data_IF_338990581064
#
_entry.id   IF_338990581064
#
_cell.length_a   1.000
_cell.length_b   1.000
_cell.length_c   1.000
_cell.angle_alpha   90.00
_cell.angle_beta   90.00
_cell.angle_gamma   90.00
#
_symmetry.space_group_name_H-M   'P 1'
#
loop_
_entity.id
_entity.type
_entity.pdbx_description
1 polymer ?
#
# COMPACT_ATOMS: atom_id res chain seq x y z
N UNK A 1 28.97 -35.94 3.57
CA UNK A 1 27.69 -35.80 4.00
C UNK A 1 26.42 -36.98 4.09
N UNK A 2 25.84 -37.38 4.74
CA UNK A 2 24.89 -38.13 4.90
C UNK A 2 23.85 -38.14 3.92
N UNK A 3 23.12 -38.68 3.40
CA UNK A 3 21.73 -38.82 2.59
C UNK A 3 20.89 -38.60 3.49
N UNK A 4 19.73 -37.59 3.15
CA UNK A 4 18.77 -37.58 3.99
C UNK A 4 17.20 -38.74 3.57
N UNK A 5 17.72 -39.00 2.15
CA UNK A 5 16.38 -39.56 1.29
C UNK A 5 16.45 -39.76 0.16
N UNK A 6 16.03 -40.47 -0.74
CA UNK A 6 16.00 -40.51 -2.32
C UNK A 6 14.69 -40.11 -2.60
N UNK A 7 14.51 -38.92 -3.96
CA UNK A 7 13.85 -38.83 -4.60
C UNK A 7 12.74 -40.12 -5.09
N UNK A 8 11.53 -39.79 -4.36
CA UNK A 8 10.72 -40.77 -5.20
C UNK A 8 9.58 -40.97 -6.40
N UNK A 9 9.21 -39.11 -5.91
CA UNK A 9 8.19 -38.54 -7.12
C UNK A 9 8.57 -37.18 -7.51
N UNK A 10 8.43 -36.64 -7.81
CA UNK A 10 7.91 -35.11 -8.73
C UNK A 10 7.18 -34.58 -9.20
N UNK A 11 6.06 -33.68 -8.69
CA UNK A 11 4.66 -33.24 -9.10
C UNK A 11 5.19 -31.50 -9.76
N UNK A 12 5.19 -31.16 -10.45
CA UNK A 12 5.71 -29.62 -10.83
C UNK A 12 6.62 -28.99 -9.86
N UNK A 13 6.30 -28.08 -8.76
CA UNK A 13 6.92 -27.19 -8.03
C UNK A 13 6.93 -28.20 -6.41
N UNK A 14 6.71 -29.89 -6.23
CA UNK A 14 7.07 -30.11 -5.39
C UNK A 14 7.78 -31.48 -5.40
N UNK A 15 8.83 -32.09 -4.62
CA UNK A 15 9.13 -33.36 -4.64
C UNK A 15 9.26 -34.13 -3.36
N UNK A 16 8.87 -35.24 -3.98
CA UNK A 16 8.54 -36.81 -2.35
C UNK A 16 9.36 -37.38 -2.23
N UNK A 17 10.19 -37.30 -1.26
CA UNK A 17 11.79 -37.56 -0.66
C UNK A 17 10.67 -38.72 0.40
N UNK A 18 11.45 -39.75 0.07
CA UNK A 18 11.50 -41.45 0.61
C UNK A 18 12.62 -41.33 1.52
N UNK A 19 12.52 -40.98 3.17
CA UNK A 19 14.03 -41.02 4.10
C UNK A 19 14.67 -42.35 3.87
N UNK A 20 16.15 -42.04 4.47
CA UNK A 20 16.53 -43.50 4.20
C UNK A 20 16.76 -43.94 6.04
N UNK A 21 16.70 -43.18 6.68
CA UNK A 21 16.46 -43.72 8.01
C UNK A 21 14.72 -43.18 9.02
N UNK A 22 14.59 -43.74 9.72
CA UNK A 22 12.94 -43.10 10.03
C UNK A 22 13.62 -42.23 11.26
N UNK A 23 12.83 -41.09 10.42
CA UNK A 23 13.06 -39.69 11.11
C UNK A 23 14.03 -39.62 11.84
N UNK A 24 15.47 -38.80 11.47
CA UNK A 24 16.53 -38.31 11.53
C UNK A 24 15.95 -37.08 12.34
N UNK A 25 16.59 -36.44 13.86
CA UNK A 25 16.62 -34.86 13.98
C UNK A 25 16.44 -34.17 13.14
N UNK A 26 17.09 -34.17 11.78
CA UNK A 26 17.43 -32.77 10.96
C UNK A 26 16.33 -32.89 9.92
N UNK A 27 15.16 -34.23 9.82
CA UNK A 27 14.09 -34.18 8.86
C UNK A 27 12.79 -33.24 9.75
N UNK A 28 12.80 -31.87 9.64
CA UNK A 28 11.94 -31.01 10.12
C UNK A 28 11.23 -30.17 8.81
N UNK A 29 10.29 -29.92 9.54
CA UNK A 29 9.30 -28.67 8.40
C UNK A 29 10.01 -27.37 8.32
N UNK A 30 10.21 -26.92 7.28
CA UNK A 30 11.44 -25.75 7.12
C UNK A 30 12.83 -25.82 6.56
N UNK A 31 13.06 -27.06 7.33
CA UNK A 31 14.55 -27.28 6.90
C UNK A 31 14.68 -26.98 5.44
N UNK A 32 15.77 -26.61 4.91
CA UNK A 32 16.72 -26.04 3.44
C UNK A 32 17.05 -27.73 3.34
N UNK A 33 17.00 -28.56 1.99
CA UNK A 33 17.33 -29.33 1.02
C UNK A 33 18.01 -28.99 -0.02
N UNK A 34 18.70 -29.79 -0.89
CA UNK A 34 19.37 -29.73 -1.95
C UNK A 34 19.38 -31.20 -2.65
N UNK A 35 19.13 -31.46 -3.85
CA UNK A 35 19.52 -32.26 -4.56
C UNK A 35 20.27 -32.09 -5.79
N UNK A 36 20.70 -32.91 -6.32
CA UNK A 36 22.00 -32.73 -7.65
C UNK A 36 21.09 -33.10 -8.82
N UNK A 37 20.84 -31.50 -9.57
CA UNK A 37 20.11 -32.12 -10.93
C UNK A 37 21.28 -32.28 -11.93
N UNK A 38 21.17 -31.93 -13.18
CA UNK A 38 22.01 -32.22 -14.09
C UNK A 38 23.75 -31.90 -13.67
N UNK A 39 23.76 -30.44 -14.02
CA UNK A 39 24.73 -29.68 -13.94
C UNK A 39 24.60 -28.66 -12.84
N UNK A 40 23.56 -28.25 -11.78
CA UNK A 40 23.17 -27.27 -10.81
C UNK A 40 22.07 -28.20 -9.64
N UNK A 41 22.52 -28.07 -8.39
CA UNK A 41 22.09 -28.33 -7.17
C UNK A 41 20.26 -27.49 -7.21
N UNK A 42 19.54 -28.44 -7.39
CA UNK A 42 18.19 -27.56 -6.92
C UNK A 42 17.93 -28.23 -5.29
N UNK A 43 17.13 -26.53 -5.04
CA UNK A 43 16.88 -26.48 -3.58
C UNK A 43 15.82 -25.88 -2.82
N UNK A 44 15.21 -26.78 -1.71
CA UNK A 44 13.88 -26.43 -1.71
C UNK A 44 13.73 -26.76 0.36
N UNK A 45 12.64 -26.10 0.44
CA UNK A 45 12.21 -26.63 2.07
C UNK A 45 11.07 -27.41 2.01
N UNK A 46 11.36 -28.37 3.27
CA UNK A 46 11.06 -29.19 3.60
C UNK A 46 9.22 -28.66 4.05
N UNK A 47 8.06 -29.16 3.53
CA UNK A 47 6.91 -28.49 3.57
C UNK A 47 5.81 -29.28 4.54
N UNK A 48 6.12 -30.77 4.27
CA UNK A 48 5.38 -31.95 5.23
C UNK A 48 6.17 -32.65 5.30
N UNK A 49 6.27 -33.58 6.29
CA UNK A 49 6.07 -35.53 6.72
C UNK A 49 5.70 -35.73 7.17
N UNK A 50 5.41 -37.16 6.69
CA UNK A 50 4.23 -38.16 6.73
C UNK A 50 5.04 -39.45 6.74
N UNK A 51 3.99 -40.16 7.87
CA UNK A 51 5.00 -42.09 7.89
C UNK A 51 3.66 -42.65 6.79
N UNK A 52 4.35 -43.26 5.69
CA UNK A 52 3.55 -44.16 5.29
C UNK A 52 3.36 -45.77 6.10
N UNK A 53 2.87 -45.96 6.04
CA UNK A 53 2.05 -47.20 7.40
C UNK A 53 2.12 -48.38 6.17
N UNK A 54 2.86 -48.62 5.29
CA UNK A 54 3.27 -50.01 4.60
C UNK A 54 4.16 -50.99 5.84
N UNK A 55 4.41 -51.96 5.53
CA UNK A 55 5.17 -52.42 6.15
C UNK A 55 6.43 -53.53 5.27
N UNK A 56 7.49 -52.89 5.51
CA UNK A 56 7.64 -52.07 6.97
C UNK A 56 7.29 -50.20 6.50
N UNK A 57 7.28 -49.56 7.68
CA UNK A 57 6.35 -48.12 7.50
C UNK A 57 8.03 -47.54 6.85
N UNK A 58 7.55 -46.73 6.12
CA UNK A 58 8.45 -45.43 5.43
C UNK A 58 8.80 -44.17 6.12
N UNK A 59 9.31 -43.30 5.97
CA UNK A 59 8.79 -42.15 6.72
C UNK A 59 9.65 -41.11 5.15
N UNK A 60 8.39 -40.54 5.11
CA UNK A 60 8.14 -39.60 3.59
C UNK A 60 8.07 -38.59 3.41
N UNK A 61 8.51 -37.63 2.89
CA UNK A 61 8.75 -35.64 3.60
C UNK A 61 8.65 -34.75 1.82
N UNK A 62 7.74 -34.04 1.64
CA UNK A 62 7.60 -33.34 0.74
C UNK A 62 8.25 -32.05 0.68
N UNK A 63 8.88 -31.81 -0.63
CA UNK A 63 9.99 -30.75 -0.44
C UNK A 63 9.11 -29.40 -1.78
N UNK A 64 8.69 -28.43 -1.16
CA UNK A 64 8.83 -27.45 -1.93
C UNK A 64 9.67 -26.74 -2.20
N UNK A 65 10.19 -26.84 -4.19
CA UNK A 65 11.44 -26.46 -4.56
C UNK A 65 11.17 -25.28 -4.39
N UNK A 66 12.23 -24.16 -4.10
CA UNK A 66 12.25 -22.69 -4.54
C UNK A 66 13.16 -22.37 -5.48
N UNK A 67 14.28 -23.00 -5.68
CA UNK A 67 15.28 -22.77 -7.26
C UNK A 67 16.58 -23.44 -7.23
N UNK A 68 17.22 -23.34 -7.60
CA UNK A 68 18.60 -23.81 -8.53
C UNK A 68 19.90 -22.91 -7.94
N UNK A 69 20.81 -23.82 -7.90
CA UNK A 69 22.30 -22.99 -7.40
C UNK A 69 22.64 -23.62 -8.77
N UNK A 70 23.24 -22.46 -9.51
CA UNK A 70 24.58 -22.57 -10.46
C UNK A 70 25.88 -22.34 -10.32
N UNK A 71 26.68 -23.14 -10.80
CA UNK A 71 28.03 -22.70 -10.29
C UNK A 71 28.55 -22.24 -11.68
N UNK A 72 29.13 -20.99 -11.79
CA UNK A 72 30.14 -20.46 -12.96
C UNK A 72 30.67 -20.94 -13.01
N UNK A 73 31.18 -21.24 -14.65
CA UNK A 73 32.83 -21.65 -15.09
C UNK A 73 33.44 -21.03 -14.25
N UNK A 74 33.38 -19.99 -13.30
CA UNK A 74 34.57 -18.87 -12.70
C UNK A 74 34.11 -19.40 -11.35
N UNK A 75 34.40 -20.69 -11.13
CA UNK A 75 33.83 -20.91 -9.67
C UNK A 75 32.46 -20.25 -8.83
N UNK A 76 31.89 -19.46 -9.47
CA UNK A 76 30.81 -18.23 -8.52
C UNK A 76 29.67 -19.17 -8.45
N UNK A 77 29.02 -19.35 -7.51
CA UNK A 77 27.74 -20.20 -7.36
C UNK A 77 26.60 -18.73 -7.66
N UNK A 78 25.37 -19.05 -8.15
CA UNK A 78 24.31 -18.01 -7.88
C UNK A 78 23.10 -18.99 -7.60
N UNK A 79 22.45 -18.24 -7.32
CA UNK A 79 21.17 -18.73 -6.76
C UNK A 79 20.08 -17.81 -7.51
N UNK A 80 19.09 -18.77 -8.42
CA UNK A 80 17.89 -18.48 -9.21
C UNK A 80 16.77 -19.27 -9.01
N UNK A 81 15.76 -18.22 -8.62
CA UNK A 81 14.06 -18.62 -8.49
C UNK A 81 13.93 -19.49 -9.83
N UNK A 82 13.09 -20.57 -9.41
CA UNK A 82 12.52 -21.44 -10.01
C UNK A 82 13.40 -22.64 -10.50
N UNK A 83 12.84 -23.77 -10.98
CA UNK A 83 13.54 -24.93 -11.78
C UNK A 83 13.70 -24.72 -13.22
N UNK A 84 15.02 -24.96 -13.45
CA UNK A 84 15.02 -25.69 -14.99
C UNK A 84 15.04 -26.68 -15.52
N UNK A 85 15.46 -27.64 -14.44
CA UNK A 85 15.75 -29.36 -14.59
C UNK A 85 15.32 -29.87 -13.38
N UNK A 86 14.11 -30.21 -13.59
CA UNK A 86 13.90 -31.23 -12.18
C UNK A 86 14.43 -32.36 -11.99
N UNK A 87 15.02 -32.66 -10.50
CA UNK A 87 15.39 -33.88 -10.35
C UNK A 87 14.86 -34.72 -10.49
N UNK A 88 16.07 -36.54 -11.09
CA UNK A 88 15.11 -37.52 -11.12
C UNK A 88 14.66 -38.33 -10.20
N UNK A 89 14.50 -39.16 -10.29
CA UNK A 89 13.70 -40.29 -9.05
C UNK A 89 14.60 -40.89 -8.71
N UNK A 90 14.92 -41.16 -7.82
CA UNK A 90 16.02 -42.02 -7.18
C UNK A 90 17.34 -41.17 -6.60
N UNK A 91 17.61 -39.07 -6.98
CA UNK A 91 18.28 -38.38 -6.78
C UNK A 91 18.30 -38.49 -5.46
N UNK A 92 19.69 -38.99 -4.86
CA UNK A 92 19.78 -38.37 -2.93
C UNK A 92 19.39 -36.79 -2.51
N UNK A 93 19.06 -36.59 -1.76
CA UNK A 93 18.38 -35.70 -1.39
C UNK A 93 19.45 -35.84 0.15
N UNK A 94 19.64 -34.02 0.34
CA UNK A 94 20.82 -34.04 1.94
C UNK A 94 20.55 -32.33 2.16
N UNK A 95 21.14 -32.38 3.37
CA UNK A 95 20.94 -30.98 3.88
C UNK A 95 21.54 -30.35 2.84
N UNK A 96 21.18 -28.71 2.65
CA UNK A 96 22.00 -27.54 2.38
C UNK A 96 23.04 -27.25 3.54
N UNK A 97 24.20 -27.18 2.76
CA UNK A 97 25.65 -26.84 3.70
C UNK A 97 24.96 -24.91 3.69
N UNK A 98 26.29 -25.20 4.61
CA UNK A 98 26.38 -23.44 4.70
C UNK A 98 26.92 -22.49 3.58
N UNK A 99 27.39 -22.90 2.66
CA UNK A 99 27.81 -22.19 1.72
C UNK A 99 26.81 -22.65 0.53
N UNK A 100 25.64 -22.99 0.41
CA UNK A 100 24.40 -23.69 -0.26
C UNK A 100 23.36 -22.13 0.33
N UNK A 101 23.24 -22.06 1.75
CA UNK A 101 22.93 -21.54 2.57
C UNK A 101 23.01 -20.06 2.22
N UNK A 102 24.51 -19.61 2.23
CA UNK A 102 24.97 -18.59 1.99
C UNK A 102 24.92 -17.38 0.14
N UNK A 103 24.82 -18.79 -0.75
CA UNK A 103 24.50 -18.71 -2.31
C UNK A 103 23.00 -17.74 -1.98
N UNK A 104 22.21 -18.43 -1.28
CA UNK A 104 20.70 -18.16 -1.35
C UNK A 104 20.23 -17.03 -0.54
N UNK A 105 20.66 -16.95 0.85
CA UNK A 105 20.37 -15.48 1.72
C UNK A 105 21.63 -14.98 1.20
N UNK A 106 22.88 -14.84 0.00
CA UNK A 106 23.52 -13.47 -0.05
C UNK A 106 22.86 -12.38 -0.32
N UNK A 107 23.39 -11.07 0.37
CA UNK A 107 23.04 -9.86 0.56
C UNK A 107 23.10 -9.71 -0.92
N UNK A 108 21.93 -8.87 -1.73
CA UNK A 108 22.23 -8.70 -3.24
C UNK A 108 22.64 -7.45 -3.45
N UNK A 109 22.75 -7.49 -4.60
CA UNK A 109 23.77 -6.26 -5.36
C UNK A 109 23.22 -5.37 -5.06
N UNK A 110 21.54 -5.23 -5.42
CA UNK A 110 20.48 -4.26 -5.57
C UNK A 110 20.47 -3.95 -4.32
N UNK A 111 20.09 -2.57 -4.09
CA UNK A 111 19.42 -1.92 -3.19
C UNK A 111 18.45 -2.61 -1.98
N UNK A 112 18.83 -2.96 -0.93
CA UNK A 112 18.33 -3.93 0.44
C UNK A 112 18.67 -3.34 1.60
N UNK A 113 17.73 -3.07 2.45
CA UNK A 113 17.49 -3.09 3.85
C UNK A 113 17.53 -4.65 4.77
N UNK A 114 18.48 -4.75 5.86
CA UNK A 114 17.98 -5.58 7.06
C UNK A 114 16.57 -5.67 7.73
N UNK A 115 16.06 -6.29 7.80
CA UNK A 115 14.81 -6.24 8.54
C UNK A 115 14.86 -7.46 9.78
N UNK A 116 15.81 -8.21 9.87
CA UNK A 116 16.28 -9.18 10.74
C UNK A 116 16.95 -10.82 10.65
N UNK A 117 17.03 -12.07 11.28
CA UNK A 117 17.65 -13.26 10.96
C UNK A 117 16.37 -14.11 10.62
N UNK A 118 17.55 -15.14 9.81
CA UNK A 118 16.54 -16.11 9.76
C UNK A 118 16.27 -17.19 10.83
N UNK A 119 15.21 -17.48 11.14
CA UNK A 119 14.89 -18.47 11.99
C UNK A 119 15.59 -20.05 12.27
N UNK A 120 16.15 -20.67 11.04
CA UNK A 120 17.24 -21.58 11.08
C UNK A 120 18.42 -21.33 11.16
N UNK A 121 19.05 -20.01 11.03
CA UNK A 121 20.37 -19.42 11.36
C UNK A 121 20.05 -17.69 11.87
N UNK A 122 20.35 -17.83 13.04
CA UNK A 122 20.04 -16.33 13.85
C UNK A 122 21.66 -15.44 13.28
N UNK A 123 22.63 -16.05 13.06
CA UNK A 123 24.33 -15.59 12.45
C UNK A 123 23.91 -14.64 10.93
N UNK A 124 22.43 -15.17 10.39
CA UNK A 124 22.23 -14.67 8.98
C UNK A 124 21.32 -13.52 8.72
N UNK A 125 21.91 -12.86 8.37
CA UNK A 125 20.60 -11.21 8.50
C UNK A 125 19.64 -11.88 7.27
N UNK A 126 18.13 -11.81 6.97
CA UNK A 126 17.32 -11.59 6.13
C UNK A 126 17.28 -10.08 5.67
N UNK A 127 17.30 -10.26 4.07
CA UNK A 127 16.97 -8.73 3.68
C UNK A 127 15.64 -8.61 2.77
N UNK A 128 15.49 -7.26 2.26
CA UNK A 128 14.05 -6.77 1.82
C UNK A 128 14.98 -6.21 1.10
N UNK A 129 14.37 -5.98 -0.64
CA UNK A 129 14.75 -5.39 -1.28
C UNK A 129 13.73 -4.25 -1.87
N UNK A 130 14.80 -2.80 -1.40
CA UNK A 130 13.78 -2.01 -1.28
C UNK A 130 13.49 -1.12 -2.64
N UNK A 131 13.82 -1.28 -3.68
CA UNK A 131 13.10 -1.27 -4.92
C UNK A 131 12.47 -1.78 -5.58
N UNK A 132 11.91 -2.69 -5.35
CA UNK A 132 11.20 -3.51 -5.47
C UNK A 132 10.09 -3.60 -4.71
N UNK A 133 10.23 -3.15 -3.47
CA UNK A 133 9.29 -3.11 -2.53
C UNK A 133 8.23 -2.33 -2.65
N UNK A 134 9.15 -0.95 -3.08
CA UNK A 134 8.58 0.27 -2.97
C UNK A 134 8.49 0.66 -4.72
N UNK A 135 8.33 -0.04 -5.67
CA UNK A 135 8.15 -0.05 -6.72
C UNK A 135 6.53 -0.57 -6.82
N UNK A 136 6.59 -1.66 -6.75
CA UNK A 136 5.42 -2.78 -6.56
C UNK A 136 4.64 -2.35 -4.98
N UNK A 137 3.15 -2.86 -5.07
CA UNK A 137 2.36 -2.40 -4.35
C UNK A 137 2.76 -4.08 -3.55
N UNK A 138 3.13 -4.46 -1.67
CA UNK A 138 3.15 -5.17 -1.43
C UNK A 138 2.25 -5.20 -0.32
N UNK A 139 1.59 -6.78 0.73
CA UNK A 139 1.10 -7.06 1.31
C UNK A 139 1.55 -7.60 2.58
N UNK A 140 1.40 -7.20 3.71
CA UNK A 140 1.87 -7.80 5.26
C UNK A 140 0.85 -8.41 5.50
N UNK A 141 0.61 -9.88 5.51
CA UNK A 141 -0.47 -10.48 6.39
C UNK A 141 0.24 -11.20 7.48
N UNK A 142 -1.32 -11.80 8.14
CA UNK A 142 -1.11 -12.79 9.52
C UNK A 142 -2.47 -12.55 10.12
N UNK A 143 -2.32 -13.46 10.94
CA UNK A 143 -3.18 -13.68 12.53
C UNK A 143 -3.32 -12.62 13.18
N UNK A 144 -4.08 -12.18 13.93
CA UNK A 144 -4.28 -11.16 15.30
C UNK A 144 -3.18 -11.91 16.15
N UNK A 145 -2.34 -11.01 16.68
CA UNK A 145 -1.33 -10.93 17.48
C UNK A 145 0.36 -11.61 16.54
N UNK A 146 -0.14 -12.30 15.25
CA UNK A 146 1.38 -12.39 14.52
C UNK A 146 2.32 -11.60 14.26
N UNK A 147 2.10 -10.26 15.08
CA UNK A 147 3.18 -9.61 14.75
C UNK A 147 2.90 -8.17 13.53
N UNK A 148 2.10 -8.57 12.58
CA UNK A 148 1.69 -7.70 11.03
C UNK A 148 2.10 -6.23 11.96
N UNK A 149 2.05 -5.76 12.68
CA UNK A 149 2.04 -3.87 12.87
C UNK A 149 3.26 -3.54 13.49
N UNK A 150 4.16 -4.73 14.10
CA UNK A 150 5.15 -4.42 14.06
C UNK A 150 6.37 -4.80 13.13
N UNK A 151 5.84 -5.79 12.35
CA UNK A 151 6.44 -6.15 11.05
C UNK A 151 6.28 -4.97 9.71
N UNK A 152 5.53 -4.30 9.98
CA UNK A 152 5.40 -2.85 9.13
C UNK A 152 6.10 -2.11 9.43
N UNK A 153 5.95 -1.58 11.12
CA UNK A 153 7.11 -1.00 11.68
C UNK A 153 8.76 -1.11 11.45
N UNK A 154 9.10 -2.42 11.75
CA UNK A 154 10.19 -2.31 11.36
C UNK A 154 10.86 -2.18 9.74
N UNK A 155 10.15 -3.21 8.91
CA UNK A 155 10.35 -2.50 7.36
C UNK A 155 10.59 -0.97 6.55
N UNK A 156 9.71 -0.59 7.87
CA UNK A 156 9.24 1.23 7.04
C UNK A 156 10.84 1.80 8.15
N UNK A 157 11.06 1.58 9.40
CA UNK A 157 12.09 2.07 10.24
C UNK A 157 13.44 1.16 9.23
N UNK A 158 13.41 0.05 8.58
CA UNK A 158 14.97 -0.28 8.25
C UNK A 158 15.06 0.94 6.68
N UNK A 159 13.82 0.69 6.02
CA UNK A 159 13.88 1.94 4.70
C UNK A 159 14.30 3.25 5.31
N UNK A 160 13.86 3.58 6.45
CA UNK A 160 13.69 4.90 6.71
C UNK A 160 15.55 5.03 7.03
N UNK A 161 15.87 4.47 7.93
CA UNK A 161 17.36 4.67 8.26
C UNK A 161 18.54 4.54 6.66
N UNK A 162 18.20 3.80 5.62
CA UNK A 162 18.60 3.61 4.77
C UNK A 162 18.85 4.97 3.84
N UNK A 163 17.17 5.84 3.51
CA UNK A 163 16.86 6.84 2.91
C UNK A 163 15.99 7.77 3.94
N UNK A 164 16.17 8.41 4.82
CA UNK A 164 16.27 9.92 5.02
C UNK A 164 15.49 10.58 5.41
N UNK A 165 15.83 11.28 3.72
CA UNK A 165 14.69 12.03 2.83
C UNK A 165 13.06 10.98 2.02
N UNK A 166 13.08 9.82 2.61
CA UNK A 166 12.22 9.01 2.27
C UNK A 166 10.45 10.13 2.58
N UNK A 167 9.43 9.83 2.00
CA UNK A 167 8.38 10.45 2.55
C UNK A 167 6.82 9.12 2.53
N UNK A 168 6.97 8.91 4.03
CA UNK A 168 6.13 8.15 4.30
C UNK A 168 4.58 8.48 4.99
N UNK A 169 3.71 7.90 4.40
CA UNK A 169 2.37 8.45 5.02
C UNK A 169 1.28 7.12 5.59
N UNK A 170 1.22 6.89 6.70
CA UNK A 170 0.66 5.90 7.79
C UNK A 170 -0.63 6.15 7.93
N UNK A 171 -1.57 5.69 7.43
CA UNK A 171 -3.35 5.86 7.78
C UNK A 171 -3.27 4.67 8.95
N UNK A 172 -3.52 5.04 10.22
CA UNK A 172 -3.64 4.51 11.09
C UNK A 172 -4.82 4.51 11.72
N UNK A 173 -6.04 3.49 12.16
CA UNK A 173 -7.13 3.47 12.38
C UNK A 173 -6.72 2.83 13.82
N UNK A 174 -5.84 2.24 14.36
CA UNK A 174 -5.88 1.79 15.77
C UNK A 174 -5.11 2.81 16.27
N UNK A 175 -4.21 4.04 16.20
CA UNK A 175 -3.51 4.79 16.79
C UNK A 175 -2.27 4.00 17.51
N UNK A 176 -1.49 2.86 16.43
CA UNK A 176 -0.28 2.33 16.73
C UNK A 176 0.88 2.71 16.77
N UNK A 177 1.04 3.19 15.41
CA UNK A 177 2.08 3.72 14.76
C UNK A 177 2.90 5.37 15.23
N UNK A 178 2.00 5.88 15.59
CA UNK A 178 2.51 7.25 16.26
C UNK A 178 3.56 6.98 17.57
N UNK A 179 3.82 6.43 18.22
CA UNK A 179 4.58 5.70 19.31
C UNK A 179 5.67 5.09 18.52
N UNK A 180 5.57 4.39 17.71
CA UNK A 180 6.57 3.40 16.95
C UNK A 180 7.60 3.94 16.31
N UNK A 181 7.30 5.22 15.61
CA UNK A 181 8.27 5.70 15.13
C UNK A 181 8.65 7.29 15.90
N UNK A 182 8.11 7.74 16.94
CA UNK A 182 8.79 8.76 18.19
C UNK A 182 8.59 10.08 17.18
N UNK A 183 10.07 10.72 17.37
CA UNK A 183 10.60 11.83 16.90
C UNK A 183 10.16 11.44 15.05
N UNK A 184 10.60 10.49 14.49
CA UNK A 184 10.85 10.83 12.89
C UNK A 184 9.14 10.89 12.81
N UNK A 185 8.32 11.03 13.73
CA UNK A 185 6.82 11.16 12.89
C UNK A 185 6.09 12.53 13.14
N UNK A 186 5.54 13.19 12.42
CA UNK A 186 4.32 13.78 12.24
C UNK A 186 3.08 13.11 12.89
N UNK A 187 2.57 13.62 13.96
CA UNK A 187 1.34 12.94 14.04
C UNK A 187 0.34 14.39 13.75
N UNK A 188 -0.60 13.88 12.73
CA UNK A 188 -1.77 14.36 12.45
C UNK A 188 -3.37 13.62 12.43
N UNK A 189 -4.01 14.32 13.40
CA UNK A 189 -5.10 13.96 13.82
C UNK A 189 -6.35 14.45 14.04
N UNK A 190 -7.42 14.85 13.95
CA UNK A 190 -8.57 15.27 13.99
C UNK A 190 -9.37 16.83 14.17
N UNK A 191 -7.89 16.90 15.18
CA UNK A 191 -7.61 18.39 15.73
C UNK A 191 -7.25 19.22 14.84
N UNK A 192 -5.92 18.40 14.24
CA UNK A 192 -5.15 19.42 13.37
C UNK A 192 -5.38 19.20 12.13
N UNK A 193 -5.64 17.89 11.60
CA UNK A 193 -5.93 17.31 10.22
C UNK A 193 -6.72 18.85 9.86
N UNK A 194 -6.50 19.22 8.33
CA UNK A 194 -7.41 20.08 7.49
C UNK A 194 -7.55 19.37 5.82
N UNK A 195 -8.61 19.21 5.91
CA UNK A 195 -9.09 18.46 4.25
C UNK A 195 -10.77 19.59 4.11
N UNK A 196 -10.22 20.44 3.49
CA UNK A 196 -11.51 21.03 3.00
C UNK A 196 -12.64 20.60 2.17
N UNK A 197 -13.74 21.09 2.67
CA UNK A 197 -15.42 20.20 2.04
C UNK A 197 -14.78 20.39 0.38
N UNK A 198 -14.41 21.23 -0.19
CA UNK A 198 -13.93 21.21 -1.90
C UNK A 198 -12.84 20.39 -2.10
N UNK A 199 -12.69 19.41 -1.55
CA UNK A 199 -11.68 18.36 -1.89
C UNK A 199 -12.49 17.35 -2.09
N UNK A 200 -13.93 17.19 -1.58
CA UNK A 200 -15.05 16.16 -2.18
C UNK A 200 -14.78 16.23 -3.52
N UNK A 201 -14.95 14.81 -4.06
CA UNK A 201 -15.72 14.95 -5.18
C UNK A 201 -17.45 14.75 -4.93
N UNK A 202 -18.02 14.75 -5.80
CA UNK A 202 -19.57 14.56 -5.79
C UNK A 202 -20.24 13.61 -5.41
N UNK A 203 -19.23 12.24 -5.56
CA UNK A 203 -19.67 11.03 -5.18
C UNK A 203 -19.65 11.06 -3.47
N UNK A 204 -18.77 11.35 -2.39
CA UNK A 204 -18.00 12.24 -1.55
C UNK A 204 -19.18 12.66 -0.88
N UNK A 205 -18.87 13.94 -1.60
CA UNK A 205 -20.09 15.10 -1.18
C UNK A 205 -21.68 14.52 -1.18
N UNK A 206 -22.02 13.59 -1.71
CA UNK A 206 -23.23 13.16 -1.33
C UNK A 206 -23.17 12.08 -0.28
N UNK A 207 -22.54 11.04 -0.61
CA UNK A 207 -22.16 10.54 0.69
C UNK A 207 -22.19 10.89 2.35
N UNK A 208 -21.62 12.27 2.45
CA UNK A 208 -21.18 13.07 3.41
C UNK A 208 -22.69 13.62 3.92
N UNK A 209 -23.43 14.43 2.90
CA UNK A 209 -24.34 15.62 2.50
C UNK A 209 -25.86 15.02 2.82
N UNK A 210 -26.07 13.96 1.94
CA UNK A 210 -27.28 13.27 2.35
C UNK A 210 -27.30 11.78 2.64
N UNK A 211 -28.39 11.80 3.67
CA UNK A 211 -28.92 11.04 4.76
C UNK A 211 -29.93 10.67 4.67
N UNK A 212 -30.71 9.33 4.82
CA UNK A 212 -31.73 9.17 5.18
C UNK A 212 -32.50 9.83 4.41
N UNK A 213 -34.13 9.10 4.41
CA UNK A 213 -35.31 9.57 3.64
C UNK A 213 -35.58 8.69 2.51
N UNK A 214 -36.36 8.37 1.87
CA UNK A 214 -36.68 8.04 0.71
C UNK A 214 -35.82 7.77 -0.55
N UNK A 215 -35.56 6.97 -1.53
CA UNK A 215 -34.69 7.31 -2.81
C UNK A 215 -34.71 8.81 -3.55
N UNK A 216 -35.96 8.98 -3.89
CA UNK A 216 -36.45 10.00 -4.21
C UNK A 216 -35.96 11.14 -3.81
N UNK A 217 -35.88 11.11 -2.68
CA UNK A 217 -35.72 12.77 -1.83
C UNK A 217 -34.16 12.69 -2.10
N UNK A 218 -33.56 11.83 -2.23
CA UNK A 218 -32.02 11.60 -1.73
C UNK A 218 -31.52 12.24 -3.39
N UNK A 219 -32.18 11.64 -4.29
CA UNK A 219 -32.26 12.38 -5.53
C UNK A 219 -31.86 13.35 -6.06
N UNK A 220 -33.17 13.80 -5.43
CA UNK A 220 -33.68 15.45 -5.27
C UNK A 220 -32.74 16.43 -4.41
N UNK A 221 -32.15 15.82 -3.67
CA UNK A 221 -31.06 16.58 -2.81
C UNK A 221 -29.57 16.65 -3.77
N UNK A 222 -29.33 15.46 -4.29
CA UNK A 222 -27.96 15.19 -5.32
C UNK A 222 -28.45 16.13 -6.42
N UNK A 223 -29.08 16.39 -6.60
CA UNK A 223 -29.54 17.57 -8.04
C UNK A 223 -28.99 18.46 -7.32
N UNK A 224 -29.66 19.09 -6.31
CA UNK A 224 -29.37 20.21 -5.66
C UNK A 224 -28.13 20.79 -5.46
N UNK A 225 -27.37 19.46 -4.49
CA UNK A 225 -26.05 19.61 -4.14
C UNK A 225 -25.42 19.84 -5.62
N UNK A 226 -25.49 19.10 -6.91
CA UNK A 226 -24.47 18.95 -7.47
C UNK A 226 -24.46 20.40 -8.42
N UNK A 227 -25.90 21.04 -8.32
CA UNK A 227 -25.67 22.97 -8.50
C UNK A 227 -25.16 23.47 -8.23
N UNK A 228 -25.59 23.43 -6.60
CA UNK A 228 -24.60 24.55 -5.72
C UNK A 228 -23.35 24.01 -5.70
N UNK A 229 -22.43 23.22 -5.89
CA UNK A 229 -21.15 23.02 -5.67
C UNK A 229 -20.55 23.74 -7.18
N UNK A 230 -21.14 22.92 -8.10
CA UNK A 230 -20.67 23.72 -9.70
C UNK A 230 -20.77 25.33 -9.93
N UNK A 231 -21.85 25.65 -8.94
CA UNK A 231 -21.93 27.26 -9.18
C UNK A 231 -20.93 27.85 -8.00
N UNK A 232 -20.93 27.23 -6.97
CA UNK A 232 -19.66 27.61 -5.71
C UNK A 232 -18.19 27.54 -6.49
N UNK A 233 -18.06 26.51 -7.00
CA UNK A 233 -16.92 26.11 -8.06
C UNK A 233 -16.62 27.46 -8.85
N UNK A 234 -17.66 27.31 -9.88
CA UNK A 234 -17.68 28.99 -10.89
C UNK A 234 -17.45 30.37 -10.34
N UNK A 235 -17.84 30.31 -9.45
CA UNK A 235 -17.89 31.90 -8.27
C UNK A 235 -16.66 31.97 -8.02
N UNK A 236 -16.09 31.17 -7.13
CA UNK A 236 -14.71 30.98 -6.82
C UNK A 236 -13.61 31.22 -8.01
N UNK A 237 -14.01 30.81 -9.41
CA UNK A 237 -12.93 30.19 -10.35
C UNK A 237 -12.63 31.81 -11.05
N UNK A 238 -13.54 32.63 -10.63
CA UNK A 238 -13.58 34.19 -11.07
C UNK A 238 -13.41 34.26 -12.92
N UNK A 239 -14.08 35.32 -13.47
CA UNK A 239 -14.78 35.38 -14.89
C UNK A 239 -13.09 35.05 -15.78
N UNK A 240 -13.43 33.89 -16.45
CA UNK A 240 -12.56 33.57 -17.63
C UNK A 240 -12.66 32.23 -18.21
N UNK A 241 -12.28 32.42 -19.67
CA UNK A 241 -12.61 30.54 -20.07
C UNK A 241 -12.38 29.21 -19.48
N UNK A 242 -11.77 29.62 -18.13
CA UNK A 242 -11.53 28.01 -17.40
C UNK A 242 -12.97 27.79 -17.26
N UNK A 243 -14.11 29.28 -16.14
CA UNK A 243 -15.10 28.67 -15.92
C UNK A 243 -16.17 27.84 -16.41
N UNK A 244 -16.49 27.90 -17.71
CA UNK A 244 -16.68 27.41 -18.27
C UNK A 244 -16.88 25.85 -18.59
N UNK A 245 -15.37 25.69 -18.38
CA UNK A 245 -15.34 23.97 -18.10
C UNK A 245 -15.56 23.25 -16.71
N UNK A 246 -15.57 24.54 -15.69
CA UNK A 246 -15.86 23.74 -14.33
C UNK A 246 -16.78 22.55 -14.09
N UNK A 247 -17.10 21.30 -14.16
CA UNK A 247 -17.77 20.21 -13.59
C UNK A 247 -17.75 20.59 -11.78
N UNK A 248 -18.25 19.36 -11.42
CA UNK A 248 -19.01 19.34 -10.34
C UNK A 248 -17.77 18.53 -9.40
N UNK A 249 -16.99 18.06 -10.04
CA UNK A 249 -15.70 17.21 -9.82
C UNK A 249 -13.99 17.54 -9.88
N UNK A 250 -14.71 18.96 -10.69
CA UNK A 250 -13.38 20.03 -10.70
C UNK A 250 -12.68 20.04 -9.33
N UNK A 251 -11.65 19.96 -9.36
CA UNK A 251 -10.77 20.17 -8.14
C UNK A 251 -10.68 21.97 -7.67
N UNK A 252 -11.32 22.34 -7.69
CA UNK A 252 -11.64 24.47 -7.39
C UNK A 252 -11.98 24.68 -6.22
N UNK A 253 -11.33 25.03 -5.59
CA UNK A 253 -11.54 25.47 -4.16
C UNK A 253 -12.67 26.17 -4.11
N UNK A 254 -13.81 26.43 -3.34
CA UNK A 254 -14.80 26.94 -2.62
C UNK A 254 -15.25 27.13 -1.54
N UNK A 255 -15.90 28.23 -1.39
CA UNK A 255 -15.90 28.62 0.30
C UNK A 255 -17.64 27.83 0.66
N UNK A 256 -17.94 26.97 2.07
CA UNK A 256 -19.37 26.64 2.63
C UNK A 256 -20.09 27.97 2.62
N UNK A 257 -19.71 29.60 3.00
CA UNK A 257 -20.91 30.52 2.42
C UNK A 257 -21.65 30.52 1.02
N UNK A 258 -20.80 30.06 0.58
CA UNK A 258 -21.07 30.47 -1.06
C UNK A 258 -22.32 29.36 -1.87
N UNK A 259 -21.47 28.26 -0.83
CA UNK A 259 -22.70 26.91 -0.83
C UNK A 259 -24.05 27.23 -0.32
N UNK A 260 -23.96 27.58 0.80
CA UNK A 260 -25.39 27.88 1.51
C UNK A 260 -26.13 28.63 0.84
N UNK A 261 -25.42 30.02 0.24
CA UNK A 261 -25.91 31.26 -0.54
C UNK A 261 -26.69 30.75 -2.23
N UNK A 262 -25.65 29.53 -2.56
CA UNK A 262 -26.51 29.08 -3.92
C UNK A 262 -27.73 27.77 -3.65
N UNK A 263 -27.54 27.30 -2.27
CA UNK A 263 -28.86 26.49 -2.06
C UNK A 263 -29.86 27.55 -1.62
N UNK A 264 -29.65 28.41 -0.93
CA UNK A 264 -30.59 29.65 -0.36
C UNK A 264 -31.56 30.25 -1.61
N UNK A 265 -30.33 30.76 -2.64
CA UNK A 265 -30.92 31.58 -4.07
C UNK A 265 -31.86 30.59 -4.60
N UNK A 266 -31.78 29.08 -4.99
CA UNK A 266 -31.98 27.95 -5.68
C UNK A 266 -33.78 27.74 -5.07
N UNK A 267 -33.67 27.73 -3.74
CA UNK A 267 -34.83 27.69 -2.88
C UNK A 267 -35.82 28.77 -2.97
N UNK A 268 -35.54 30.27 -3.22
CA UNK A 268 -36.35 30.83 -3.34
C UNK A 268 -36.55 31.38 -4.24
N UNK A 269 -36.25 30.50 -5.30
CA UNK A 269 -36.91 30.82 -6.82
C UNK A 269 -38.37 29.89 -7.24
N UNK A 270 -38.39 29.11 -6.05
CA UNK A 270 -39.63 28.48 -5.91
C UNK A 270 -40.53 28.35 -5.30
N UNK A 271 -42.11 28.90 -6.45
CA UNK A 271 -43.12 29.32 -6.44
C UNK A 271 -44.13 28.63 -4.76
N UNK A 272 -43.29 26.88 -5.34
CA UNK A 272 -44.37 25.97 -4.04
C UNK A 272 -43.66 25.72 -2.81
N UNK A 273 -44.20 25.54 -1.83
CA UNK A 273 -43.95 25.40 -0.47
C UNK A 273 -43.39 24.26 -0.03
N UNK A 274 -43.64 23.14 -0.65
CA UNK A 274 -43.72 21.55 -0.48
C UNK A 274 -42.23 20.96 -1.45
N UNK A 275 -42.03 22.18 -2.58
CA UNK A 275 -40.31 21.79 -2.99
C UNK A 275 -39.55 21.99 -2.44
N UNK A 276 -39.35 22.64 -1.38
CA UNK A 276 -38.38 23.64 -0.59
C UNK A 276 -37.64 22.59 0.78
N UNK A 277 -38.10 21.39 0.96
CA UNK A 277 -37.85 20.55 1.78
C UNK A 277 -36.48 20.22 1.76
N UNK A 278 -35.70 19.77 0.61
CA UNK A 278 -34.91 18.93 0.08
C UNK A 278 -33.61 19.59 0.05
N UNK A 279 -33.91 21.08 -0.01
CA UNK A 279 -33.71 22.60 0.36
C UNK A 279 -32.75 22.56 1.44
N UNK A 280 -33.68 22.41 2.55
CA UNK A 280 -33.90 22.78 4.06
C UNK A 280 -33.35 21.71 4.60
N UNK A 281 -33.41 20.08 3.98
CA UNK A 281 -32.74 19.03 4.72
C UNK A 281 -31.33 19.34 4.32
N UNK A 282 -30.75 20.18 3.43
CA UNK A 282 -29.29 19.86 2.97
C UNK A 282 -28.67 21.24 3.90
N UNK A 283 -29.49 22.36 3.64
CA UNK A 283 -28.96 23.27 4.41
C UNK A 283 -29.06 22.74 6.07
N UNK A 284 -29.80 22.73 6.24
CA UNK A 284 -29.77 21.80 8.25
C UNK A 284 -28.60 20.87 8.12
N UNK A 285 -28.38 19.77 7.27
CA UNK A 285 -27.20 18.64 7.31
C UNK A 285 -25.82 19.39 7.00
N UNK A 286 -25.80 20.40 6.52
CA UNK A 286 -24.56 21.51 6.38
C UNK A 286 -23.94 22.07 7.42
N UNK A 287 -24.94 22.70 8.23
CA UNK A 287 -24.73 23.61 9.53
C UNK A 287 -24.55 22.42 10.45
N UNK A 288 -25.58 21.28 10.61
CA UNK A 288 -24.98 20.20 11.78
C UNK A 288 -23.64 19.77 11.75
N UNK A 289 -23.08 19.66 10.78
CA UNK A 289 -21.57 19.25 10.28
C UNK A 289 -20.82 19.98 10.56
N UNK A 290 -21.40 21.38 9.86
CA UNK A 290 -20.23 22.06 10.23
C UNK A 290 -20.13 22.61 12.24
N UNK A 291 -21.05 22.42 12.57
CA UNK A 291 -21.17 22.60 14.24
C UNK A 291 -20.74 21.21 15.18
N UNK A 292 -21.17 19.95 14.16
CA UNK A 292 -19.85 19.09 14.55
C UNK A 292 -18.23 18.78 14.94
N UNK A 293 -18.03 18.39 16.12
CA UNK A 293 -16.44 18.23 16.38
C UNK A 293 -15.50 17.62 15.48
N UNK A 294 -16.13 16.78 15.53
CA UNK A 294 -16.08 15.24 14.49
C UNK A 294 -15.48 15.69 13.23
N UNK A 295 -16.07 17.04 13.09
CA UNK A 295 -15.97 16.65 11.27
C UNK A 295 -15.12 18.15 11.06
N UNK A 296 -14.95 18.92 12.18
CA UNK A 296 -14.01 19.87 12.34
C UNK A 296 -12.99 19.92 11.57
N UNK A 297 -11.97 19.52 11.24
CA UNK A 297 -11.24 18.92 9.95
C UNK A 297 -11.54 19.22 8.72
N UNK A 298 -12.92 19.26 8.04
CA UNK A 298 -13.43 19.67 7.49
C UNK A 298 -13.94 21.12 7.12
N UNK A 299 -13.91 21.36 8.35
CA UNK A 299 -14.79 23.48 7.99
C UNK A 299 -13.76 23.91 8.69
N UNK A 300 -12.56 24.02 9.07
CA UNK A 300 -11.61 24.69 9.97
C UNK A 300 -12.02 26.42 8.93
N UNK A 301 -11.65 27.53 9.86
CA UNK A 301 -12.09 28.69 9.22
C UNK A 301 -10.51 29.43 8.49
N UNK A 302 -10.04 28.92 8.70
CA UNK A 302 -8.59 29.19 7.58
C UNK A 302 -8.72 28.37 5.96
N UNK A 303 -9.55 27.31 6.01
CA UNK A 303 -9.66 26.70 5.08
C UNK A 303 -10.71 26.96 3.99
N UNK A 304 -11.41 27.86 4.33
CA UNK A 304 -12.69 28.55 3.59
C UNK A 304 -12.74 29.55 2.68
N UNK A 305 -11.59 30.01 2.21
CA UNK A 305 -10.82 30.99 1.15
C UNK A 305 -9.79 31.09 0.15
N UNK A 306 -9.20 29.79 0.38
CA UNK A 306 -7.72 29.91 -0.26
C UNK A 306 -7.42 28.35 -1.08
N UNK A 307 -6.85 28.44 -1.44
CA UNK A 307 -5.92 27.37 -2.36
C UNK A 307 -5.00 26.47 -1.64
N UNK A 308 -5.31 25.55 -0.27
CA UNK A 308 -4.85 25.35 0.95
C UNK A 308 -4.17 23.82 0.12
N UNK A 309 -4.22 23.38 -1.43
CA UNK A 309 -3.79 22.16 -1.50
C UNK A 309 -2.41 22.15 -1.50
N UNK A 310 -1.30 22.72 -1.56
CA UNK A 310 0.28 23.03 -1.89
C UNK A 310 0.47 22.63 -0.25
N UNK A 311 0.11 23.29 0.75
CA UNK A 311 0.13 23.45 2.12
C UNK A 311 -0.30 21.80 2.92
N UNK A 312 -1.48 21.11 2.44
CA UNK A 312 -2.30 19.97 2.78
C UNK A 312 -0.94 19.11 2.36
N UNK A 313 -0.67 19.21 0.84
CA UNK A 313 0.63 18.26 0.14
C UNK A 313 2.04 18.37 1.18
N UNK A 314 2.41 19.25 1.42
CA UNK A 314 3.48 19.34 1.87
C UNK A 314 3.82 19.34 3.29
N UNK A 315 2.67 19.37 3.85
CA UNK A 315 2.63 18.85 5.48
C UNK A 315 2.65 17.28 5.27
N UNK A 316 1.51 16.95 4.32
CA UNK A 316 1.27 15.54 4.46
C UNK A 316 2.42 14.73 4.20
N UNK A 317 3.11 14.95 2.81
CA UNK A 317 3.88 14.27 2.34
C UNK A 317 5.37 14.82 3.24
N UNK A 318 5.63 15.46 4.31
CA UNK A 318 6.86 15.74 4.49
C UNK A 318 7.96 17.02 3.71
N UNK A 319 7.51 17.79 3.23
CA UNK A 319 8.14 19.00 1.94
C UNK A 319 8.36 19.96 2.69
N UNK A 320 9.90 20.40 3.36
CA UNK A 320 10.82 19.45 3.26
C UNK A 320 10.82 18.46 4.87
N UNK A 321 11.57 17.10 4.84
CA UNK A 321 11.06 16.15 5.40
C UNK A 321 11.95 17.05 7.07
N UNK A 322 12.62 17.75 7.03
CA UNK A 322 12.55 18.56 8.78
C UNK A 322 13.28 16.95 9.91
N UNK A 323 13.74 16.14 9.15
CA UNK A 323 14.12 14.90 10.28
C UNK A 323 12.74 14.23 10.99
N UNK A 324 11.54 14.38 10.35
CA UNK A 324 10.50 13.37 10.26
C UNK A 324 9.63 13.59 8.74
N UNK A 325 10.23 11.90 8.60
CA UNK A 325 9.92 11.41 7.08
C UNK A 325 8.71 10.59 7.58
N UNK A 326 7.67 10.54 8.29
CA UNK A 326 6.37 9.94 8.78
C UNK A 326 5.89 10.60 8.98
N UNK A 327 4.67 10.55 8.05
CA UNK A 327 2.90 10.95 8.36
C UNK A 327 2.35 10.54 9.01
N UNK A 328 1.91 10.44 10.35
CA UNK A 328 1.23 9.17 10.76
C UNK A 328 -0.17 9.90 10.97
N UNK A 329 -1.49 9.47 10.17
CA UNK A 329 -2.80 10.37 10.27
C UNK A 329 -4.12 9.02 10.99
N UNK A 330 -3.79 9.27 12.27
CA UNK A 330 -4.72 8.98 13.25
C UNK A 330 -6.17 9.09 13.12
N UNK A 331 -6.59 8.19 12.40
CA UNK A 331 -7.89 7.81 12.03
C UNK A 331 -9.01 7.34 12.99
N UNK A 332 -8.59 7.31 14.32
CA UNK A 332 -9.59 6.53 15.14
C UNK A 332 -10.63 7.16 16.27
N UNK A 333 -10.22 8.54 15.76
CA UNK A 333 -11.22 9.42 16.15
C UNK A 333 -12.01 10.11 15.23
N UNK A 334 -12.12 9.63 13.64
CA UNK A 334 -12.85 9.83 12.97
C UNK A 334 -14.03 8.39 13.02
N UNK A 335 -15.52 9.25 12.73
CA UNK A 335 -16.51 8.45 12.51
C UNK A 335 -16.28 7.35 11.28
N UNK A 336 -16.47 5.56 11.90
CA UNK A 336 -16.13 5.27 11.02
C UNK A 336 -17.20 5.08 9.41
N UNK A 337 -17.94 5.77 9.63
CA UNK A 337 -19.01 6.42 8.81
C UNK A 337 -18.34 6.90 7.38
N UNK A 338 -17.56 7.50 7.74
CA UNK A 338 -17.08 8.85 6.85
C UNK A 338 -15.21 8.79 7.09
N UNK A 339 -14.52 7.55 7.00
CA UNK A 339 -13.29 7.04 7.70
C UNK A 339 -12.78 6.82 6.01
N UNK A 340 -13.84 5.78 4.90
CA UNK A 340 -13.00 5.58 3.54
C UNK A 340 -13.40 7.25 3.27
N UNK A 341 -14.16 8.02 3.12
CA UNK A 341 -13.96 9.55 2.61
C UNK A 341 -12.77 10.49 2.81
N UNK A 342 -12.51 9.92 4.04
CA UNK A 342 -11.09 10.67 4.75
C UNK A 342 -9.77 10.16 4.15
N UNK A 343 -9.75 8.64 3.95
CA UNK A 343 -8.69 8.10 3.65
C UNK A 343 -8.86 8.22 2.11
N UNK A 344 -9.90 8.47 1.18
CA UNK A 344 -9.66 8.87 0.04
C UNK A 344 -9.29 10.67 -0.47
N UNK A 345 -9.75 11.28 0.37
CA UNK A 345 -9.51 12.48 0.35
C UNK A 345 -7.88 12.79 0.52
N UNK A 346 -7.20 11.77 2.02
CA UNK A 346 -5.93 11.94 2.00
C UNK A 346 -4.86 11.20 0.42
N UNK A 347 -5.41 10.21 0.00
CA UNK A 347 -4.32 9.87 -1.00
C UNK A 347 -4.94 10.35 -2.20
N UNK A 348 -5.92 11.44 -2.25
CA UNK A 348 -6.28 11.64 -3.81
C UNK A 348 -4.83 12.99 -4.19
N UNK A 349 -5.03 13.72 -3.32
CA UNK A 349 -3.44 14.68 -3.73
C UNK A 349 -2.38 14.09 -4.45
N UNK A 350 -2.40 12.79 -3.56
CA UNK A 350 -0.98 12.38 -3.80
C UNK A 350 -0.92 11.23 -5.06
N UNK A 351 -2.04 11.04 -5.26
CA UNK A 351 -2.28 10.64 -6.87
C UNK A 351 -1.72 12.03 -7.68
N UNK A 352 -2.63 13.11 -7.72
CA UNK A 352 -2.47 13.81 -8.75
C UNK A 352 -1.12 14.61 -8.31
N UNK A 353 -0.20 14.69 -7.69
CA UNK A 353 1.38 14.98 -7.55
C UNK A 353 1.97 14.45 -8.40
N UNK A 354 2.00 12.71 -8.29
CA UNK A 354 2.33 11.72 -9.29
C UNK A 354 2.13 12.06 -10.55
N UNK A 355 0.71 12.57 -10.95
CA UNK A 355 0.21 12.18 -12.52
C UNK A 355 0.80 13.88 -12.79
N UNK A 356 0.81 14.72 -12.43
CA UNK A 356 1.34 15.75 -12.95
C UNK A 356 2.95 15.85 -12.94
N UNK A 357 3.88 14.96 -12.11
CA UNK A 357 5.31 14.80 -12.16
C UNK A 357 5.35 13.70 -13.64
N UNK A 358 4.93 12.92 -13.67
CA UNK A 358 5.14 11.90 -15.04
C UNK A 358 4.79 12.74 -15.82
N UNK A 359 3.63 13.60 -16.43
CA UNK A 359 3.47 14.72 -17.09
C UNK A 359 4.26 15.77 -17.60
N UNK A 360 5.44 15.95 -16.76
CA UNK A 360 6.28 17.18 -16.73
C UNK A 360 7.19 16.30 -16.66
N UNK A 361 7.76 15.18 -16.25
CA UNK A 361 9.47 14.31 -17.17
C UNK A 361 8.66 13.86 -18.60
N UNK A 362 7.72 13.80 -19.13
CA UNK A 362 7.76 13.41 -20.64
C UNK A 362 7.37 14.87 -21.58
N UNK A 363 7.46 15.46 -21.06
CA UNK A 363 7.40 17.03 -21.29
C UNK A 363 9.18 17.74 -21.19
N UNK A 364 9.79 17.22 -20.83
CA UNK A 364 11.25 17.46 -20.39
C UNK A 364 12.10 16.54 -21.00
N UNK A 365 11.86 15.54 -21.81
CA UNK A 365 12.86 14.63 -22.65
C UNK A 365 12.73 15.10 -23.80
N UNK A 366 14.16 15.48 -24.55
CA UNK A 366 14.80 16.41 -25.39
C UNK A 366 14.12 15.46 -26.76
N UNK A 367 13.34 15.82 -27.84
CA UNK A 367 13.37 15.19 -29.13
C UNK A 367 14.00 14.39 -29.35
N UNK A 368 14.22 13.16 -29.72
CA UNK A 368 15.16 12.47 -30.36
C UNK A 368 15.81 12.77 -31.55
N UNK A 369 17.16 13.57 -31.68
CA UNK A 369 17.82 14.40 -33.06
C UNK A 369 17.66 12.97 -33.51
N UNK A 370 17.35 13.38 -35.08
CA UNK A 370 17.29 12.27 -36.19
C UNK A 370 19.08 11.79 -36.31
N UNK A 371 18.92 10.49 -36.04
CA UNK A 371 20.11 9.62 -36.74
C UNK A 371 20.70 10.24 -38.05
N UNK A 372 21.74 10.62 -38.57
CA UNK A 372 21.60 10.51 -39.93
C UNK A 372 22.17 9.32 -40.66
N UNK A 373 22.18 9.41 -42.17
CA UNK A 373 21.62 8.19 -42.78
C UNK A 373 23.06 7.89 -43.30
N UNK A 374 23.59 6.32 -42.86
CA UNK A 374 24.86 6.04 -43.05
C UNK A 374 25.54 6.15 -43.74
N UNK A 375 27.20 6.27 -43.98
CA UNK A 375 28.00 5.57 -44.42
C UNK A 375 28.76 5.12 -43.92
#
# INVERSE_FOLDING_TARGET
>A
MYSLGRVTAVSGAQMTVEADQPLASSIRIGAMVKTRSVDHEVVGTIGAVQVDGGSPPRSVFVVDLLGEVVTSAEGQSEFRRGVSHYPISGAPVRDASDADLRTIYTRPSVTNVAIGTLFHDPTRQAFVLVDELLAKNFAVLGSTGSGKSCGVALILSAVLAGHPQAHVVVLDPHNEYATAFGELAEVVNVENLQLPLWLLDFEEATGVLIRGGTTQEQEAQAIILKDAITRARRHYASKGLVAASITVDTPAPFGVPDLLRFIDEAMGRLNNPDNSAPYLRLRTRLESLRDDRRFAFMFSDWLVTRDTLSQIVGRLLRIPVDGRPVTVIDLSGIPSEIADVVVSLVCRPFFWCARRRTATSQRTSPPALPRPPGR
#
